data_IF_760585173267
#
_entry.id   IF_760585173267
#
_cell.length_a   1.000
_cell.length_b   1.000
_cell.length_c   1.000
_cell.angle_alpha   90.00
_cell.angle_beta   90.00
_cell.angle_gamma   90.00
#
_symmetry.space_group_name_H-M   'P 1'
#
loop_
_entity.id
_entity.type
_entity.pdbx_description
1 polymer ?
#
# COMPACT_ATOMS: atom_id res chain seq x y z
N UNK A 1 19.93 -14.88 23.49
CA UNK A 1 19.90 -14.58 22.17
C UNK A 1 20.62 -15.62 21.49
N UNK A 2 21.53 -16.49 21.45
CA UNK A 2 21.70 -17.15 20.84
C UNK A 2 21.28 -18.69 20.00
N UNK A 3 19.95 -18.69 19.54
CA UNK A 3 19.19 -19.33 18.89
C UNK A 3 17.78 -18.74 18.24
N UNK A 4 17.99 -19.35 16.91
CA UNK A 4 16.88 -18.78 16.12
C UNK A 4 15.47 -18.67 16.89
N UNK A 5 15.00 -17.71 16.57
CA UNK A 5 13.69 -17.44 16.84
C UNK A 5 12.24 -17.78 16.54
N UNK A 6 11.55 -17.64 16.60
CA UNK A 6 10.20 -18.20 16.39
C UNK A 6 9.93 -18.17 14.61
N UNK A 7 9.41 -18.78 13.92
CA UNK A 7 9.44 -18.48 12.42
C UNK A 7 7.94 -17.62 12.29
N UNK A 8 7.16 -17.61 13.04
CA UNK A 8 6.33 -16.67 13.24
C UNK A 8 6.51 -15.37 13.38
N UNK A 9 7.87 -15.09 14.08
CA UNK A 9 8.55 -14.29 14.69
C UNK A 9 8.11 -13.80 16.26
N UNK A 10 8.56 -12.77 17.00
CA UNK A 10 8.74 -12.49 18.34
C UNK A 10 7.13 -12.59 18.85
N UNK A 11 6.71 -13.47 19.45
CA UNK A 11 5.00 -14.01 20.26
C UNK A 11 4.86 -12.39 20.65
N UNK A 12 5.80 -12.00 21.38
CA UNK A 12 5.14 -11.03 22.52
C UNK A 12 4.82 -9.65 21.25
N UNK A 13 5.62 -9.20 20.15
CA UNK A 13 5.33 -8.34 19.17
C UNK A 13 4.19 -8.80 18.33
N UNK A 14 3.91 -10.24 18.01
CA UNK A 14 2.73 -10.75 17.67
C UNK A 14 1.23 -9.81 17.87
N UNK A 15 1.39 -10.63 19.83
CA UNK A 15 0.19 -10.19 20.26
C UNK A 15 -0.24 -8.50 20.78
N UNK A 16 1.14 -7.91 20.33
CA UNK A 16 0.83 -6.47 20.93
C UNK A 16 0.35 -6.05 19.12
N UNK A 17 0.69 -6.41 18.26
CA UNK A 17 -0.08 -6.18 16.70
C UNK A 17 -1.01 -6.66 16.45
N UNK A 18 -1.72 -7.57 17.97
CA UNK A 18 -3.49 -8.18 17.57
C UNK A 18 -3.85 -7.07 18.44
N UNK A 19 -3.55 -6.64 19.51
CA UNK A 19 -4.31 -5.57 20.09
C UNK A 19 -4.39 -4.27 19.30
N UNK A 20 -3.13 -3.99 18.44
CA UNK A 20 -3.39 -2.61 17.61
C UNK A 20 -4.28 -2.97 16.30
N UNK A 21 -4.29 -4.03 15.69
CA UNK A 21 -5.49 -4.22 14.93
C UNK A 21 -6.92 -4.81 15.65
N UNK A 22 -7.15 -4.75 16.88
CA UNK A 22 -8.04 -5.10 17.49
C UNK A 22 -8.99 -3.49 17.67
N UNK A 23 -8.28 -2.91 17.93
CA UNK A 23 -8.68 -1.52 17.93
C UNK A 23 -9.40 -0.87 16.49
N UNK A 24 -9.02 -1.77 15.73
CA UNK A 24 -8.94 -0.49 14.07
C UNK A 24 -10.05 -2.15 13.54
N UNK A 25 -10.78 -2.66 14.66
CA UNK A 25 -11.90 -3.41 14.13
C UNK A 25 -11.52 -4.71 13.75
N UNK A 26 -10.40 -4.84 13.15
CA UNK A 26 -9.98 -6.00 13.25
C UNK A 26 -9.07 -7.24 13.59
N UNK A 27 -10.12 -8.13 14.16
CA UNK A 27 -9.96 -9.18 15.05
C UNK A 27 -8.58 -10.14 14.06
N UNK A 28 -8.10 -10.89 15.06
CA UNK A 28 -6.96 -11.94 14.17
C UNK A 28 -6.87 -12.86 15.85
N UNK A 29 -6.22 -14.28 14.97
CA UNK A 29 -6.09 -15.36 15.76
C UNK A 29 -4.49 -14.95 15.90
N UNK A 30 -3.90 -15.06 16.96
CA UNK A 30 -2.71 -14.97 17.57
C UNK A 30 -1.88 -15.67 16.50
N UNK A 31 -1.91 -17.02 15.41
CA UNK A 31 -1.44 -18.22 15.10
C UNK A 31 -1.80 -17.53 13.24
N UNK A 32 -2.61 -16.49 13.46
CA UNK A 32 -2.96 -16.19 11.73
C UNK A 32 -1.83 -14.58 11.59
N UNK A 33 -1.14 -14.63 12.72
CA UNK A 33 -0.05 -13.52 11.99
C UNK A 33 1.57 -14.03 12.75
N UNK A 34 1.80 -13.27 11.35
CA UNK A 34 3.56 -13.64 11.00
C UNK A 34 4.32 -12.13 10.90
N UNK A 35 4.89 -12.23 11.13
CA UNK A 35 6.22 -10.89 11.15
C UNK A 35 7.38 -11.42 9.94
N UNK A 36 7.30 -10.43 9.14
CA UNK A 36 8.18 -10.43 7.96
C UNK A 36 9.05 -9.04 7.68
N UNK A 37 9.89 -9.19 7.08
CA UNK A 37 11.32 -8.23 6.52
C UNK A 37 10.44 -7.17 5.76
N UNK A 38 9.58 -6.28 6.44
CA UNK A 38 8.48 -5.35 5.76
C UNK A 38 7.46 -5.85 4.95
N UNK A 39 6.57 -5.34 4.65
CA UNK A 39 5.53 -5.52 3.86
C UNK A 39 5.95 -6.18 1.92
N UNK A 40 7.00 -6.06 1.63
CA UNK A 40 7.18 -6.47 0.48
C UNK A 40 7.63 -7.90 0.59
N UNK A 41 8.61 -8.34 1.77
CA UNK A 41 8.44 -9.97 1.97
C UNK A 41 7.41 -10.52 2.17
N UNK A 42 6.17 -9.74 3.11
CA UNK A 42 4.46 -10.22 3.18
C UNK A 42 3.96 -10.58 1.89
N UNK A 43 4.21 -9.83 0.75
CA UNK A 43 3.73 -9.64 -0.47
C UNK A 43 4.26 -10.91 -1.05
N UNK A 44 5.33 -10.98 -1.31
CA UNK A 44 6.16 -12.08 -1.85
C UNK A 44 5.84 -13.74 -1.58
N UNK A 45 5.44 -13.85 0.16
CA UNK A 45 5.36 -14.65 0.39
C UNK A 45 4.01 -15.35 0.48
N UNK A 46 3.05 -14.66 0.31
CA UNK A 46 1.39 -14.71 -0.09
C UNK A 46 1.19 -15.36 -1.25
N UNK A 47 2.07 -14.42 -2.34
CA UNK A 47 1.97 -14.80 -3.57
C UNK A 47 2.29 -15.87 -4.40
N UNK A 48 4.09 -16.62 -3.56
CA UNK A 48 4.52 -17.68 -3.61
C UNK A 48 4.08 -18.70 -3.28
N UNK A 49 2.69 -19.20 -2.16
CA UNK A 49 1.83 -20.10 -1.90
C UNK A 49 1.00 -19.74 -1.77
N UNK A 50 0.10 -19.03 -2.69
CA UNK A 50 -1.07 -18.88 -3.18
C UNK A 50 -0.83 -19.11 -5.01
N UNK A 51 -0.05 -19.00 -5.23
CA UNK A 51 -0.04 -18.76 -6.95
C UNK A 51 0.73 -19.52 -7.60
N UNK A 52 0.57 -19.60 -8.92
CA UNK A 52 1.61 -20.36 -9.51
C UNK A 52 2.06 -19.69 -10.63
N UNK A 53 3.08 -20.17 -11.56
CA UNK A 53 3.30 -18.91 -12.80
C UNK A 53 2.11 -19.31 -14.04
N UNK A 54 2.00 -17.94 -14.55
CA UNK A 54 0.85 -18.18 -15.31
C UNK A 54 -0.05 -17.45 -15.21
N UNK A 55 -0.51 -18.05 -13.49
CA UNK A 55 -1.69 -17.12 -12.94
C UNK A 55 -2.13 -15.53 -13.42
N UNK A 56 -3.03 -15.27 -13.07
CA UNK A 56 -3.49 -13.71 -13.14
C UNK A 56 -3.70 -13.16 -12.10
N UNK A 57 -3.37 -12.30 -11.27
CA UNK A 57 -3.37 -11.12 -10.57
C UNK A 57 -4.02 -10.06 -10.37
N UNK A 58 -5.27 -9.82 -10.17
CA UNK A 58 -5.97 -8.24 -10.23
C UNK A 58 -5.07 -7.48 -9.36
N UNK A 59 -4.75 -6.22 -10.00
CA UNK A 59 -4.37 -5.18 -9.01
C UNK A 59 -5.09 -3.56 -8.89
N UNK A 60 -4.75 -2.70 -8.46
CA UNK A 60 -4.85 -1.22 -8.41
C UNK A 60 -4.80 -0.99 -10.12
N UNK A 61 -5.60 -0.03 -10.35
CA UNK A 61 -4.75 0.78 -11.63
C UNK A 61 -5.24 2.22 -11.53
N UNK A 62 -4.62 3.00 -11.40
CA UNK A 62 -2.96 3.20 -10.91
C UNK A 62 -3.08 2.37 -9.82
N UNK A 63 -1.73 1.80 -9.26
CA UNK A 63 -1.05 1.07 -8.01
C UNK A 63 0.28 1.10 -8.10
N UNK A 64 0.42 0.36 -6.96
CA UNK A 64 1.82 0.13 -5.88
C UNK A 64 2.91 -0.40 -6.97
N UNK A 65 3.90 1.07 -7.59
CA UNK A 65 5.16 0.39 -9.04
C UNK A 65 5.88 -0.72 -8.78
N UNK A 66 5.99 -0.90 -7.18
CA UNK A 66 6.75 -2.10 -7.03
C UNK A 66 6.21 -3.39 -7.24
N UNK A 67 5.18 -3.96 -6.90
CA UNK A 67 4.31 -4.73 -7.39
C UNK A 67 4.38 -5.20 -8.73
N UNK A 68 4.29 -4.55 -10.15
CA UNK A 68 4.68 -5.29 -10.86
C UNK A 68 6.19 -5.80 -11.04
N UNK A 69 7.08 -5.38 -11.02
CA UNK A 69 8.24 -5.94 -11.26
C UNK A 69 7.93 -7.46 -10.38
N UNK A 70 7.69 -7.74 -9.13
CA UNK A 70 7.43 -8.57 -8.26
C UNK A 70 6.76 -9.39 -8.69
N UNK A 71 5.53 -9.46 -9.79
CA UNK A 71 4.54 -10.49 -10.53
C UNK A 71 5.45 -10.69 -11.76
N UNK A 72 5.84 -9.49 -12.33
CA UNK A 72 6.53 -10.08 -12.96
C UNK A 72 8.05 -10.97 -12.95
N UNK A 73 8.59 -10.97 -11.81
CA UNK A 73 10.09 -11.64 -11.51
C UNK A 73 9.15 -13.52 -10.98
N UNK A 74 7.75 -13.76 -10.56
CA UNK A 74 7.38 -14.50 -10.37
C UNK A 74 6.61 -15.37 -11.61
N UNK A 75 6.35 -14.76 -12.74
CA UNK A 75 5.93 -14.91 -13.78
C UNK A 75 3.81 -14.93 -13.76
N UNK A 76 3.85 -14.23 -12.98
CA UNK A 76 2.81 -13.89 -13.33
C UNK A 76 1.83 -12.87 -14.27
N UNK A 77 0.68 -12.83 -14.36
CA UNK A 77 -0.34 -11.87 -15.35
C UNK A 77 -0.77 -10.85 -14.01
N UNK A 78 -0.57 -9.76 -14.14
CA UNK A 78 -1.41 -8.59 -13.75
C UNK A 78 -2.16 -7.92 -14.13
N UNK A 79 -3.79 -7.80 -14.19
CA UNK A 79 -4.84 -7.24 -14.44
C UNK A 79 -5.17 -5.65 -14.12
N UNK A 80 -5.12 -4.83 -14.37
CA UNK A 80 -5.41 -3.23 -13.79
C UNK A 80 -7.14 -3.44 -13.89
N UNK A 81 -7.53 -3.24 -12.54
CA UNK A 81 -8.87 -2.52 -12.16
C UNK A 81 -9.06 -0.97 -11.98
N UNK A 82 -9.02 -0.39 -13.33
CA UNK A 82 -9.45 1.00 -13.20
C UNK A 82 -10.25 1.77 -11.50
N UNK A 83 -9.28 2.69 -11.09
CA UNK A 83 -9.91 2.68 -10.12
C UNK A 83 -10.48 4.31 -9.49
N UNK A 84 -11.45 4.57 -9.04
CA UNK A 84 -11.70 5.49 -8.89
C UNK A 84 -11.73 6.94 -7.66
N UNK A 85 -12.21 7.64 -7.27
CA UNK A 85 -12.23 8.41 -5.55
C UNK A 85 -12.46 7.58 -4.84
N UNK A 86 -13.85 6.42 -4.93
CA UNK A 86 -14.07 5.29 -3.84
C UNK A 86 -13.67 4.15 -4.22
N UNK A 87 -12.91 3.86 -4.82
CA UNK A 87 -11.65 2.65 -5.22
C UNK A 87 -11.77 1.78 -6.32
N UNK A 88 -11.71 1.10 -6.22
CA UNK A 88 -11.48 -0.03 -7.29
C UNK A 88 -13.05 -0.05 -8.24
N UNK A 89 -13.43 0.04 -9.79
CA UNK A 89 -14.36 0.08 -9.99
C UNK A 89 -15.18 -1.52 -10.13
N UNK A 90 -16.35 -1.43 -9.37
CA UNK A 90 -17.02 -3.03 -9.04
C UNK A 90 -17.39 -3.50 -10.40
N UNK A 91 -17.92 -2.79 -11.49
CA UNK A 91 -18.52 -3.24 -12.74
C UNK A 91 -16.75 -3.82 -13.91
N UNK A 92 -16.05 -3.19 -13.50
CA UNK A 92 -15.04 -3.47 -13.99
C UNK A 92 -13.86 -4.74 -13.53
N UNK A 93 -14.04 -4.59 -12.13
CA UNK A 93 -13.57 -5.92 -11.50
C UNK A 93 -14.41 -6.87 -11.86
N UNK A 94 -15.99 -6.91 -11.89
CA UNK A 94 -16.85 -8.50 -11.97
C UNK A 94 -16.72 -8.73 -13.87
N UNK A 95 -16.08 -7.43 -14.47
CA UNK A 95 -15.68 -7.90 -15.88
C UNK A 95 -14.48 -9.03 -15.76
N UNK A 96 -13.35 -8.46 -15.02
CA UNK A 96 -11.92 -9.27 -15.09
C UNK A 96 -12.27 -10.16 -14.42
N UNK A 97 -12.89 -10.44 -13.03
CA UNK A 97 -13.39 -11.73 -12.82
C UNK A 97 -13.82 -12.79 -13.91
N UNK A 98 -14.83 -12.65 -14.74
CA UNK A 98 -15.31 -12.91 -15.47
C UNK A 98 -14.77 -13.46 -16.76
N UNK A 99 -13.13 -12.75 -17.30
CA UNK A 99 -13.06 -12.91 -18.48
C UNK A 99 -11.34 -13.26 -18.21
N UNK A 100 -10.55 -13.10 -17.00
CA UNK A 100 -9.83 -13.98 -16.07
C UNK A 100 -9.37 -15.26 -15.65
N UNK A 101 -10.30 -15.09 -14.67
CA UNK A 101 -10.40 -16.28 -13.60
C UNK A 101 -9.38 -16.00 -12.78
N UNK A 102 -8.89 -15.02 -12.16
CA UNK A 102 -7.85 -14.82 -11.66
C UNK A 102 -7.64 -15.20 -10.44
N UNK A 103 -6.34 -15.34 -9.56
CA UNK A 103 -6.00 -16.20 -8.45
C UNK A 103 -6.34 -15.20 -7.37
N UNK A 104 -6.06 -14.26 -7.01
CA UNK A 104 -6.13 -12.89 -6.07
C UNK A 104 -6.58 -11.84 -6.73
N UNK A 105 -6.91 -11.10 -5.67
CA UNK A 105 -7.13 -9.48 -6.13
C UNK A 105 -6.08 -8.82 -5.08
N UNK A 106 -5.55 -7.79 -5.21
CA UNK A 106 -4.07 -7.11 -4.75
C UNK A 106 -4.47 -5.65 -4.56
N UNK A 107 -4.69 -4.63 -3.53
CA UNK A 107 -5.45 -3.67 -3.47
C UNK A 107 -5.03 -2.84 -2.02
N UNK A 108 -4.92 -1.54 -2.25
CA UNK A 108 -4.87 -0.82 -1.04
C UNK A 108 -5.92 -0.14 -0.75
N UNK A 109 -6.52 -0.07 0.61
CA UNK A 109 -7.88 0.51 1.17
C UNK A 109 -7.69 1.99 1.05
N UNK A 110 -6.51 2.00 1.90
CA UNK A 110 -6.53 3.20 2.79
C UNK A 110 -5.28 4.05 2.64
N UNK A 111 -4.76 5.42 2.32
CA UNK A 111 -3.92 6.33 1.72
C UNK A 111 -3.47 5.64 0.42
N UNK A 112 -4.43 5.04 -0.40
CA UNK A 112 -3.80 4.26 -1.73
C UNK A 112 -2.14 5.07 -2.08
N UNK A 113 -1.20 4.40 -2.36
CA UNK A 113 -0.02 4.79 -3.29
C UNK A 113 -0.71 4.14 -4.77
N UNK A 114 -0.51 5.49 -5.39
CA UNK A 114 -0.09 6.63 -5.52
C UNK A 114 -0.92 7.79 -5.56
N UNK A 115 -2.60 7.36 -5.15
CA UNK A 115 -3.21 8.46 -5.49
C UNK A 115 -3.84 8.90 -4.06
N UNK A 116 -3.71 8.74 -2.73
CA UNK A 116 -3.86 9.54 -1.79
C UNK A 116 -5.19 9.18 -1.02
N UNK A 117 -6.26 8.24 -2.02
CA UNK A 117 -7.50 7.98 -1.75
C UNK A 117 -7.96 6.80 -0.82
N UNK A 118 -9.19 6.91 -0.09
CA UNK A 118 -9.35 5.60 0.61
C UNK A 118 -10.76 5.08 0.06
N UNK A 119 -10.73 3.68 0.40
CA UNK A 119 -12.01 3.27 -0.17
C UNK A 119 -13.46 3.75 0.64
N UNK A 120 -14.46 3.64 -0.09
CA UNK A 120 -15.73 3.76 0.73
C UNK A 120 -16.30 2.56 1.22
N UNK A 121 -17.31 2.61 2.11
CA UNK A 121 -17.55 0.91 2.75
C UNK A 121 -18.68 0.72 2.01
N UNK A 122 -19.20 1.26 0.55
CA UNK A 122 -19.99 0.54 -0.38
C UNK A 122 -19.07 -0.26 -0.99
N UNK A 123 -17.89 0.52 -1.66
CA UNK A 123 -16.98 -0.15 -2.78
C UNK A 123 -16.61 -1.67 -2.07
N UNK A 124 -15.89 -1.28 -0.77
CA UNK A 124 -15.43 -2.54 0.29
C UNK A 124 -16.52 -3.57 0.04
N UNK A 125 -17.90 -3.69 0.32
CA UNK A 125 -19.41 -4.36 0.29
C UNK A 125 -18.97 -4.78 -1.24
N UNK A 126 -19.15 -4.02 -2.36
CA UNK A 126 -19.76 -4.47 -3.33
C UNK A 126 -18.04 -5.50 -4.25
N UNK A 127 -16.84 -4.99 -3.84
CA UNK A 127 -16.12 -6.04 -3.96
C UNK A 127 -15.89 -6.74 -3.29
N UNK A 128 -15.75 -7.06 -1.90
CA UNK A 128 -15.97 -8.34 -1.48
C UNK A 128 -16.53 -9.51 -1.98
N UNK A 129 -18.41 -8.90 -1.92
CA UNK A 129 -19.16 -9.96 -2.55
C UNK A 129 -19.08 -10.37 -3.67
N UNK A 130 -18.55 -9.16 -4.70
CA UNK A 130 -17.91 -10.35 -6.22
C UNK A 130 -16.51 -10.85 -5.79
N UNK A 131 -15.40 -11.07 -4.88
CA UNK A 131 -14.61 -11.91 -4.65
C UNK A 131 -15.00 -12.84 -3.94
N UNK A 132 -15.54 -12.89 -3.12
CA UNK A 132 -16.40 -14.24 -2.92
C UNK A 132 -17.05 -15.12 -3.51
N UNK A 133 -17.83 -14.23 -4.44
CA UNK A 133 -18.73 -15.22 -5.20
C UNK A 133 -17.90 -15.88 -6.44
N UNK A 134 -16.75 -15.22 -7.02
CA UNK A 134 -15.70 -16.05 -7.66
C UNK A 134 -14.99 -16.60 -6.92
N UNK A 135 -14.45 -16.88 -5.25
CA UNK A 135 -13.81 -17.52 -5.19
C UNK A 135 -12.27 -17.07 -5.05
N UNK A 136 -12.38 -15.64 -4.95
CA UNK A 136 -10.92 -14.77 -5.50
C UNK A 136 -10.67 -14.25 -3.97
N UNK A 137 -9.23 -14.70 -3.20
CA UNK A 137 -9.04 -13.82 -2.13
C UNK A 137 -8.23 -13.00 -2.08
N UNK A 138 -8.25 -11.75 -1.44
CA UNK A 138 -8.05 -10.06 -1.25
C UNK A 138 -6.95 -9.73 0.06
N UNK A 139 -5.87 -9.46 -0.80
CA UNK A 139 -4.44 -9.41 -0.31
C UNK A 139 -4.50 -7.57 -0.13
N UNK A 140 -4.54 -7.23 1.05
CA UNK A 140 -4.78 -5.97 1.42
C UNK A 140 -3.89 -5.23 1.79
N UNK A 141 -3.24 -4.25 1.01
CA UNK A 141 -1.51 -4.23 1.99
C UNK A 141 -1.96 -2.30 2.40
N UNK A 142 -2.29 -2.70 3.59
CA UNK A 142 -2.86 -1.67 4.71
C UNK A 142 -1.78 -0.74 5.40
N UNK A 143 -0.46 -0.91 4.45
CA UNK A 143 0.88 -0.19 5.25
C UNK A 143 0.69 0.96 5.95
N UNK A 144 -0.05 1.97 5.87
CA UNK A 144 -0.49 3.52 5.88
C UNK A 144 -1.18 3.19 6.76
N UNK A 145 -1.95 2.02 7.22
CA UNK A 145 -3.52 1.99 8.50
C UNK A 145 -3.18 3.11 9.44
N UNK A 146 -2.24 2.90 9.96
CA UNK A 146 -1.94 4.32 11.27
C UNK A 146 -1.45 5.29 11.01
N UNK A 147 -1.51 5.79 9.77
CA UNK A 147 -1.18 7.05 9.13
C UNK A 147 -2.64 7.76 9.21
N UNK A 148 -3.93 7.03 8.78
CA UNK A 148 -4.89 7.33 8.20
C UNK A 148 -5.73 7.69 9.62
N UNK A 149 -6.55 8.83 9.90
CA UNK A 149 -7.22 9.13 11.18
C UNK A 149 -8.46 7.33 11.35
N UNK A 150 -8.71 7.70 12.10
CA UNK A 150 -9.83 6.71 12.93
C UNK A 150 -10.83 5.93 12.20
N UNK A 151 -10.85 4.79 11.79
CA UNK A 151 -12.73 4.16 11.58
C UNK A 151 -12.46 4.58 9.93
N UNK A 152 -11.58 4.10 8.87
CA UNK A 152 -11.61 3.83 7.96
C UNK A 152 -11.87 2.91 7.15
N UNK A 153 -12.82 2.53 6.25
CA UNK A 153 -13.00 1.50 5.72
C UNK A 153 -12.36 0.44 5.08
N UNK A 154 -11.96 -0.57 5.62
CA UNK A 154 -11.09 -1.74 4.81
C UNK A 154 -12.03 -3.08 4.72
N UNK A 155 -11.30 -3.64 3.60
CA UNK A 155 -11.40 -5.53 3.57
C UNK A 155 -11.43 -5.76 4.90
N UNK A 156 -10.19 -5.85 5.64
CA UNK A 156 -9.88 -6.99 6.43
C UNK A 156 -10.75 -6.75 7.58
N UNK A 157 -11.43 -5.30 8.04
CA UNK A 157 -12.44 -4.72 8.78
C UNK A 157 -13.65 -6.04 8.35
N UNK A 158 -14.45 -5.65 7.13
CA UNK A 158 -15.57 -5.92 6.57
C UNK A 158 -15.67 -7.24 6.61
N UNK A 159 -14.64 -8.46 6.56
CA UNK A 159 -14.77 -9.80 6.37
C UNK A 159 -14.19 -10.37 7.53
N UNK A 160 -13.42 -9.40 8.37
CA UNK A 160 -12.69 -10.51 9.58
C UNK A 160 -11.38 -11.28 9.20
N UNK A 161 -10.68 -11.37 8.10
CA UNK A 161 -9.46 -11.86 8.25
C UNK A 161 -10.32 -13.55 7.54
N UNK A 162 -10.95 -13.86 7.11
CA UNK A 162 -12.03 -15.14 6.60
C UNK A 162 -11.41 -14.79 4.91
N UNK A 163 -11.22 -14.07 4.03
CA UNK A 163 -11.26 -14.31 2.71
C UNK A 163 -9.85 -13.14 2.36
N UNK A 164 -9.58 -12.30 3.37
CA UNK A 164 -8.77 -10.63 3.09
C UNK A 164 -7.61 -11.70 3.86
N UNK A 165 -5.92 -11.18 3.44
CA UNK A 165 -4.99 -11.31 3.97
C UNK A 165 -4.84 -9.90 3.80
N UNK A 166 -4.36 -9.58 5.60
CA UNK A 166 -4.17 -8.07 5.84
C UNK A 166 -2.64 -8.16 5.35
N UNK A 167 -1.69 -6.61 5.00
CA UNK A 167 -0.71 -6.88 5.42
C UNK A 167 -0.43 -5.36 6.02
N UNK A 168 0.77 -5.12 7.22
CA UNK A 168 1.16 -4.21 7.91
C UNK A 168 2.84 -4.29 7.80
N UNK A 169 2.65 -3.08 7.90
CA UNK A 169 4.26 -2.36 8.43
C UNK A 169 4.49 -1.21 8.90
N UNK A 170 5.79 -1.34 9.89
CA UNK A 170 6.01 -0.68 10.97
C UNK A 170 7.11 0.59 9.96
N UNK A 171 7.81 0.10 8.90
CA UNK A 171 8.39 1.35 8.07
C UNK A 171 7.83 2.63 7.74
N UNK A 172 6.52 2.95 7.75
CA UNK A 172 6.21 3.93 7.55
C UNK A 172 5.26 5.08 8.39
N UNK A 173 5.40 3.84 9.98
CA UNK A 173 5.20 4.72 10.71
C UNK A 173 6.47 4.95 11.97
N UNK A 174 7.58 4.22 11.91
CA UNK A 174 8.70 3.93 13.11
C UNK A 174 9.57 4.23 12.00
N UNK A 175 10.80 2.99 10.82
CA UNK A 175 11.88 3.61 10.26
C UNK A 175 11.53 3.07 9.49
N UNK A 176 11.45 3.06 8.07
CA UNK A 176 11.97 2.14 7.27
C UNK A 176 12.91 1.20 7.36
N UNK A 177 14.28 1.44 7.93
CA UNK A 177 15.53 0.81 7.66
C UNK A 177 15.15 -0.42 8.98
N UNK A 178 14.45 -0.24 9.92
CA UNK A 178 14.27 -1.67 10.61
C UNK A 178 13.29 -2.85 9.99
N UNK A 179 12.78 -2.55 8.80
CA UNK A 179 12.41 -3.78 7.93
C UNK A 179 11.35 -4.51 8.73
N UNK A 180 10.58 -3.77 9.66
CA UNK A 180 9.57 -4.65 10.51
C UNK A 180 7.83 -5.11 9.63
N UNK A 181 7.70 -5.79 9.28
CA UNK A 181 6.21 -5.78 8.74
C UNK A 181 5.45 -7.29 9.32
N UNK A 182 4.39 -7.21 8.85
CA UNK A 182 3.63 -8.58 9.17
C UNK A 182 2.32 -8.83 8.49
N UNK A 183 2.13 -9.96 8.64
CA UNK A 183 0.48 -10.16 7.23
C UNK A 183 -0.19 -10.93 8.87
N UNK A 184 -1.98 -10.44 8.42
CA UNK A 184 -2.47 -11.16 9.33
C UNK A 184 -3.71 -11.60 8.43
N UNK A 185 -4.42 -13.06 8.50
CA UNK A 185 -5.01 -13.86 7.97
C UNK A 185 -5.46 -15.13 8.57
N UNK A 186 -6.92 -15.90 8.06
CA UNK A 186 -6.84 -17.09 8.45
C UNK A 186 -6.19 -18.15 9.30
N UNK A 187 -5.84 -18.40 10.26
CA UNK A 187 -4.43 -19.38 10.52
C UNK A 187 -4.35 -20.52 9.45
N UNK A 188 -5.08 -20.97 8.81
CA UNK A 188 -4.77 -22.48 8.18
C UNK A 188 -4.26 -22.01 6.72
N UNK A 189 -4.58 -20.70 6.41
CA UNK A 189 -3.90 -20.34 5.13
C UNK A 189 -2.33 -19.04 5.79
N UNK A 190 -1.90 -18.96 7.09
CA UNK A 190 -0.88 -18.34 7.84
C UNK A 190 -0.32 -19.90 8.00
N UNK A 191 -0.28 -20.91 8.61
CA UNK A 191 0.19 -22.54 8.19
C UNK A 191 0.99 -22.39 7.11
N UNK A 192 0.23 -22.24 5.79
CA UNK A 192 0.51 -22.44 4.57
C UNK A 192 1.96 -21.29 4.19
N UNK A 193 1.66 -19.84 4.35
CA UNK A 193 2.29 -19.38 4.54
C UNK A 193 4.11 -19.66 5.07
N UNK A 194 3.49 -19.81 6.08
CA UNK A 194 4.92 -20.16 7.10
C UNK A 194 5.71 -21.09 6.71
N UNK A 195 4.81 -22.04 6.20
CA UNK A 195 6.10 -23.51 5.37
C UNK A 195 6.68 -22.84 4.66
N UNK A 196 6.32 -22.17 3.45
CA UNK A 196 7.01 -20.88 2.71
C UNK A 196 7.91 -20.14 3.17
N UNK A 197 7.75 -19.71 4.33
CA UNK A 197 8.70 -18.53 4.72
C UNK A 197 10.01 -19.44 5.41
N UNK A 198 9.69 -20.59 6.00
CA UNK A 198 10.59 -21.14 7.11
C UNK A 198 11.71 -21.65 5.85
N UNK A 199 11.55 -22.25 5.01
CA UNK A 199 11.46 -22.59 3.81
C UNK A 199 12.84 -21.34 2.63
N UNK A 200 12.45 -19.96 3.29
CA UNK A 200 12.76 -19.30 2.01
C UNK A 200 13.89 -18.14 3.02
N UNK A 201 13.36 -18.24 4.68
CA UNK A 201 14.12 -17.30 4.96
C UNK A 201 14.56 -18.01 6.49
N UNK A 202 13.50 -18.38 7.16
CA UNK A 202 14.08 -19.38 8.51
C UNK A 202 12.73 -18.37 9.46
N UNK A 203 13.54 -17.25 9.83
CA UNK A 203 13.08 -16.32 11.06
C UNK A 203 12.80 -14.77 10.64
N UNK A 204 12.55 -13.81 11.01
CA UNK A 204 12.79 -12.50 10.98
C UNK A 204 13.81 -12.21 11.69
N UNK A 205 14.69 -10.53 11.73
CA UNK A 205 15.57 -10.38 12.48
C UNK A 205 15.14 -9.88 14.09
N UNK A 206 15.42 -10.50 15.02
CA UNK A 206 14.54 -10.33 16.29
C UNK A 206 15.29 -9.32 17.06
N UNK A 207 15.96 -8.74 16.74
CA UNK A 207 16.54 -7.54 17.36
C UNK A 207 15.59 -6.13 16.47
N UNK A 208 15.77 -6.33 15.62
CA UNK A 208 14.12 -5.09 14.96
C UNK A 208 12.98 -5.41 15.69
N UNK A 209 12.72 -6.82 15.34
CA UNK A 209 11.46 -6.98 15.69
C UNK A 209 11.20 -6.26 17.63
N UNK A 210 12.37 -6.39 18.02
CA UNK A 210 12.42 -6.03 19.60
C UNK A 210 12.46 -4.76 19.72
N UNK A 211 13.24 -4.23 18.86
CA UNK A 211 12.73 -2.54 19.12
C UNK A 211 11.40 -2.03 18.68
N UNK A 212 10.40 -2.74 17.59
CA UNK A 212 9.47 -2.31 17.53
C UNK A 212 8.35 -2.67 18.28
N UNK A 213 8.57 -3.89 19.34
CA UNK A 213 7.82 -4.23 20.63
C UNK A 213 8.51 -3.01 22.07
N UNK A 214 9.65 -2.98 21.94
CA UNK A 214 9.62 -1.79 23.32
C UNK A 214 9.08 -0.19 23.16
N UNK A 215 9.14 -0.07 21.28
CA UNK A 215 8.44 1.24 21.17
C UNK A 215 6.88 1.46 21.40
N UNK A 216 6.37 -0.07 21.05
CA UNK A 216 5.24 -0.15 21.67
C UNK A 216 4.48 -0.30 23.13
N UNK A 217 5.32 -1.09 23.68
CA UNK A 217 4.92 -1.70 25.14
C UNK A 217 5.70 -0.06 25.61
N UNK A 218 6.30 0.52 25.48
CA UNK A 218 6.43 2.16 26.62
C UNK A 218 5.45 2.83 26.19
N UNK A 219 4.66 2.76 25.22
CA UNK A 219 3.72 4.08 25.35
C UNK A 219 4.09 5.15 24.36
N UNK A 220 4.93 4.54 23.46
CA UNK A 220 5.57 5.99 22.84
C UNK A 220 4.98 5.90 21.80
N UNK A 221 4.29 4.66 21.05
CA UNK A 221 3.98 4.52 19.65
C UNK A 221 2.81 5.41 19.41
N UNK A 222 2.04 5.55 20.44
CA UNK A 222 0.22 6.75 20.31
C UNK A 222 1.00 7.87 19.92
N UNK A 223 1.48 8.84 20.93
CA UNK A 223 1.95 9.65 21.01
C UNK A 223 2.70 10.35 19.44
N UNK A 224 3.27 9.58 19.13
CA UNK A 224 4.30 9.50 18.13
C UNK A 224 3.02 9.50 16.89
N UNK A 225 2.30 8.74 16.80
CA UNK A 225 1.23 8.51 15.74
C UNK A 225 0.83 10.21 15.38
N UNK A 226 0.08 10.27 16.77
CA UNK A 226 -0.42 11.71 16.57
C UNK A 226 0.30 12.93 15.65
N UNK A 227 1.51 13.09 16.37
CA UNK A 227 2.40 13.86 16.25
C UNK A 227 2.92 13.86 14.34
N UNK A 228 2.95 12.49 13.76
CA UNK A 228 3.08 11.89 12.83
C UNK A 228 2.30 12.81 11.74
N UNK A 229 1.12 12.13 12.52
CA UNK A 229 0.12 12.83 11.14
C UNK A 229 -0.47 14.25 10.95
N UNK A 230 -0.36 14.69 12.26
CA UNK A 230 -0.53 16.08 12.08
C UNK A 230 0.56 16.47 11.42
N UNK A 231 1.82 16.39 11.33
CA UNK A 231 2.97 16.84 10.41
C UNK A 231 2.86 16.24 8.94
N UNK A 232 2.02 15.39 9.20
CA UNK A 232 1.83 14.75 7.59
C UNK A 232 0.41 15.43 7.17
N UNK A 233 -0.19 15.97 7.77
CA UNK A 233 -1.53 16.89 7.39
C UNK A 233 -0.64 18.44 6.84
N UNK A 234 -0.20 18.66 7.57
CA UNK A 234 0.32 20.29 7.04
C UNK A 234 1.36 20.53 6.06
N UNK A 235 2.00 18.93 5.97
CA UNK A 235 3.03 18.78 4.25
C UNK A 235 2.39 18.68 3.89
N UNK A 236 0.80 17.98 3.57
CA UNK A 236 0.08 17.81 2.20
C UNK A 236 -1.07 18.84 2.39
N UNK A 237 -1.34 19.33 3.38
CA UNK A 237 -2.28 20.82 3.06
C UNK A 237 -1.02 21.73 2.16
N UNK A 238 -0.11 21.84 2.56
CA UNK A 238 0.86 23.22 1.76
C UNK A 238 1.19 22.89 0.52
N UNK A 239 1.64 21.45 0.20
CA UNK A 239 2.21 20.72 -1.45
C UNK A 239 0.71 20.72 -2.01
N UNK A 240 -0.48 20.31 -1.73
CA UNK A 240 -1.74 20.74 -2.70
C UNK A 240 -1.96 22.03 -2.77
N UNK A 241 -1.69 23.11 -1.51
CA UNK A 241 -1.80 24.54 -1.92
C UNK A 241 -1.12 25.15 -3.39
N UNK A 242 0.36 24.71 -2.99
CA UNK A 242 1.39 25.35 -3.62
C UNK A 242 1.36 24.22 -5.23
N UNK A 243 1.02 23.20 -5.71
CA UNK A 243 0.72 22.26 -6.86
C UNK A 243 -0.74 23.23 -7.68
N UNK A 244 -1.60 23.64 -6.57
CA UNK A 244 -2.76 24.27 -6.89
C UNK A 244 -2.06 25.56 -7.51
N UNK A 245 -1.30 26.15 -6.74
CA UNK A 245 -0.79 27.86 -7.20
C UNK A 245 -0.52 27.69 -8.45
N UNK A 246 0.90 26.39 -8.85
CA UNK A 246 1.29 26.68 -10.35
C UNK A 246 0.84 25.57 -11.42
N UNK A 247 -0.97 25.67 -11.29
CA UNK A 247 -1.76 25.38 -12.06
C UNK A 247 -1.89 23.69 -12.31
N UNK A 248 -1.64 23.13 -11.29
CA UNK A 248 -1.98 21.98 -11.32
C UNK A 248 -3.42 21.68 -11.32
N UNK A 249 -4.28 20.67 -11.03
CA UNK A 249 -5.20 19.63 -11.26
C UNK A 249 -4.77 18.99 -10.31
N UNK A 250 -5.47 18.76 -9.27
CA UNK A 250 -5.82 17.53 -8.07
C UNK A 250 -6.65 16.86 -8.67
N UNK A 251 -6.20 15.06 -8.41
CA UNK A 251 -7.13 13.98 -8.24
C UNK A 251 -8.49 14.37 -7.35
N UNK A 252 -7.70 14.50 -6.52
CA UNK A 252 -8.41 14.60 -4.92
C UNK A 252 -7.61 15.41 -4.30
N UNK A 253 -8.02 15.79 -2.75
CA UNK A 253 -8.00 16.27 -1.68
C UNK A 253 -7.12 15.11 -0.70
N UNK A 254 -6.45 14.34 -0.63
CA UNK A 254 -6.08 13.32 0.27
C UNK A 254 -6.47 13.79 1.81
N UNK A 255 -7.22 13.17 2.95
CA UNK A 255 -7.31 13.05 3.99
C UNK A 255 -6.06 13.01 5.56
N UNK A 256 -5.08 12.57 4.61
CA UNK A 256 -3.94 12.64 5.18
C UNK A 256 -2.97 11.83 4.56
N UNK A 257 -2.29 11.41 5.16
CA UNK A 257 -0.91 10.40 4.23
C UNK A 257 0.54 11.00 3.58
N UNK A 258 1.11 10.04 2.65
CA UNK A 258 2.31 10.60 1.97
C UNK A 258 1.75 11.00 0.95
N UNK A 259 1.11 10.93 -0.03
CA UNK A 259 1.23 11.04 -1.66
C UNK A 259 -0.02 12.03 -1.58
N UNK A 260 0.46 12.75 -2.60
CA UNK A 260 -0.55 13.71 -3.85
C UNK A 260 -0.34 13.57 -5.12
N UNK A 261 -2.14 12.64 -5.79
CA UNK A 261 -2.35 12.57 -7.24
C UNK A 261 -2.42 13.89 -8.02
N UNK A 262 -1.67 14.09 -8.98
CA UNK A 262 -2.14 15.81 -9.62
C UNK A 262 -1.16 15.72 -11.01
N UNK A 263 -2.15 16.06 -11.95
CA UNK A 263 -2.00 16.42 -12.91
C UNK A 263 -1.85 17.64 -13.83
N UNK A 264 -1.13 18.17 -15.09
CA UNK A 264 -1.52 19.02 -15.47
C UNK A 264 -2.65 19.53 -16.29
N UNK A 265 -3.45 20.86 -16.70
CA UNK A 265 -4.36 21.11 -16.91
C UNK A 265 -4.67 21.10 -18.52
N UNK A 266 -3.55 20.62 -19.66
CA UNK A 266 -3.28 20.58 -20.57
C UNK A 266 -2.33 18.76 -20.72
N UNK A 267 -2.86 18.53 -21.95
CA UNK A 267 -2.22 17.41 -22.16
C UNK A 267 -0.67 16.95 -23.04
N UNK A 268 0.02 16.69 -21.35
CA UNK A 268 1.34 16.43 -21.37
C UNK A 268 1.88 15.02 -21.87
N UNK A 269 2.82 14.70 -22.07
CA UNK A 269 3.58 13.54 -22.10
C UNK A 269 4.54 13.32 -20.78
N UNK A 270 3.85 12.99 -19.51
CA UNK A 270 4.72 13.22 -18.27
C UNK A 270 6.04 12.40 -18.37
N UNK A 271 6.23 11.34 -19.05
CA UNK A 271 7.67 10.79 -19.27
C UNK A 271 8.40 11.92 -19.92
N UNK A 272 8.54 13.32 -21.00
CA UNK A 272 8.78 13.91 -21.63
C UNK A 272 9.47 14.66 -20.32
N UNK A 273 8.62 15.23 -19.59
CA UNK A 273 8.55 16.02 -17.98
C UNK A 273 9.46 15.89 -17.13
N UNK A 274 9.44 14.73 -17.05
CA UNK A 274 10.07 13.42 -16.16
C UNK A 274 11.58 13.93 -16.47
N UNK A 275 11.70 13.32 -17.59
CA UNK A 275 13.18 13.71 -18.01
C UNK A 275 14.01 14.80 -17.99
N UNK A 276 13.18 15.52 -18.51
CA UNK A 276 13.36 17.13 -17.96
C UNK A 276 13.57 17.73 -16.80
N UNK A 277 12.79 17.37 -15.84
CA UNK A 277 13.15 17.37 -14.49
C UNK A 277 14.53 16.96 -13.99
N UNK A 278 14.19 15.48 -14.45
CA UNK A 278 15.81 14.97 -13.88
C UNK A 278 17.16 16.04 -14.54
N UNK A 279 17.11 16.64 -15.32
CA UNK A 279 18.03 17.40 -16.17
C UNK A 279 18.44 18.32 -15.36
N UNK A 280 17.34 18.79 -14.22
CA UNK A 280 17.36 19.95 -13.89
C UNK A 280 17.58 18.96 -12.03
N UNK A 281 17.87 18.04 -11.67
CA UNK A 281 17.70 17.23 -10.39
C UNK A 281 17.05 17.39 -9.75
N UNK A 282 15.35 17.13 -10.55
CA UNK A 282 14.27 17.19 -9.73
C UNK A 282 13.53 16.00 -10.12
N UNK A 283 13.38 15.03 -9.49
CA UNK A 283 12.93 13.29 -9.51
C UNK A 283 11.17 13.73 -9.65
N UNK A 284 10.76 13.52 -10.35
CA UNK A 284 9.59 13.16 -10.57
C UNK A 284 8.99 12.11 -10.65
N UNK A 285 7.80 11.45 -10.26
CA UNK A 285 7.02 10.19 -10.26
C UNK A 285 6.02 10.15 -11.32
N UNK A 286 6.45 10.18 -12.59
CA UNK A 286 5.54 10.06 -13.65
C UNK A 286 4.32 9.08 -13.69
N UNK A 287 3.35 8.77 -13.99
CA UNK A 287 2.03 8.10 -13.92
C UNK A 287 1.87 6.62 -14.37
N UNK A 288 2.44 6.92 -15.54
CA UNK A 288 2.79 5.42 -16.14
C UNK A 288 3.66 4.68 -15.27
N UNK A 289 4.44 4.90 -14.34
CA UNK A 289 5.17 3.91 -13.43
C UNK A 289 4.22 3.17 -12.46
N UNK A 290 3.03 3.63 -11.96
CA UNK A 290 2.01 3.31 -11.03
C UNK A 290 1.08 2.48 -12.03
N UNK A 291 0.85 1.95 -13.51
CA UNK A 291 0.36 1.05 -13.85
C UNK A 291 1.23 0.21 -14.55
N UNK A 292 0.42 -1.21 -14.73
CA UNK A 292 0.38 -2.59 -14.87
C UNK A 292 1.02 -2.82 -16.31
N UNK A 293 0.55 -1.96 -17.14
CA UNK A 293 1.19 -2.20 -18.64
C UNK A 293 1.99 -1.00 -18.39
N UNK A 294 2.70 -0.32 -17.94
CA UNK A 294 3.37 1.28 -17.58
C UNK A 294 2.46 1.83 -19.53
N UNK A 295 1.06 1.72 -19.53
CA UNK A 295 0.99 2.71 -20.55
C UNK A 295 0.44 4.68 -20.30
N UNK A 296 0.50 5.61 -20.74
CA UNK A 296 0.59 6.77 -20.53
C UNK A 296 -0.18 7.12 -19.96
N UNK A 297 -0.10 8.18 -18.38
CA UNK A 297 -0.89 8.89 -17.74
C UNK A 297 -0.93 10.29 -17.73
N UNK A 298 -1.03 11.05 -17.33
CA UNK A 298 -1.34 12.50 -17.51
C UNK A 298 -1.03 13.30 -16.27
N UNK A 299 -0.71 12.13 -15.03
CA UNK A 299 -0.59 12.46 -13.71
C UNK A 299 0.52 12.09 -12.82
N UNK A 300 1.30 13.06 -11.83
CA UNK A 300 2.57 12.78 -11.00
C UNK A 300 2.11 12.39 -9.88
N UNK A 301 2.46 11.60 -9.26
CA UNK A 301 2.81 11.35 -7.67
C UNK A 301 3.69 12.46 -6.87
N UNK A 302 3.38 13.07 -5.75
CA UNK A 302 4.46 13.94 -5.44
C UNK A 302 4.18 13.22 -3.79
N UNK A 303 5.10 13.39 -3.33
CA UNK A 303 5.61 12.90 -2.02
C UNK A 303 5.63 13.83 -0.92
N UNK A 304 5.20 13.82 0.20
CA UNK A 304 4.66 15.20 0.74
C UNK A 304 5.91 15.54 1.36
N UNK A 305 6.95 14.29 1.85
CA UNK A 305 8.26 15.02 2.68
C UNK A 305 9.07 15.81 1.48
N UNK A 306 9.28 15.39 0.25
CA UNK A 306 10.51 15.74 -0.52
C UNK A 306 9.61 16.81 -1.25
N UNK A 307 8.81 17.09 -1.44
CA UNK A 307 7.58 17.98 -2.58
C UNK A 307 7.55 19.33 -1.98
N UNK A 308 8.44 19.68 -1.02
CA UNK A 308 8.42 21.23 -0.30
C UNK A 308 9.32 21.40 -0.57
N UNK A 309 9.67 22.79 -1.79
CA UNK A 309 10.77 23.10 -1.89
C UNK A 309 10.76 24.00 -3.42
N UNK A 310 10.65 25.59 -3.60
CA UNK A 310 10.78 26.06 -4.40
C UNK A 310 11.29 25.56 -5.68
N UNK A 311 12.16 25.52 -6.14
CA UNK A 311 13.15 24.91 -7.01
C UNK A 311 11.90 23.70 -8.45
N UNK A 312 11.39 22.64 -7.17
CA UNK A 312 10.45 22.25 -7.98
C UNK A 312 8.90 23.15 -8.49
N UNK A 313 8.56 23.90 -7.69
CA UNK A 313 7.25 24.50 -8.01
C UNK A 313 7.89 25.24 -9.55
N UNK A 314 9.00 26.38 -9.57
CA UNK A 314 9.29 27.20 -10.67
C UNK A 314 8.87 26.09 -11.78
N UNK A 315 9.40 25.13 -11.42
CA UNK A 315 9.59 24.16 -12.90
C UNK A 315 8.40 23.75 -13.29
N UNK A 316 7.62 23.18 -12.30
CA UNK A 316 6.22 22.80 -12.40
C UNK A 316 5.10 24.16 -13.62
N UNK A 317 5.28 25.25 -12.67
CA UNK A 317 5.12 26.57 -13.11
C UNK A 317 6.01 26.77 -14.71
N UNK A 318 6.59 26.24 -15.09
CA UNK A 318 7.20 26.82 -16.08
C UNK A 318 6.93 25.79 -17.39
N UNK A 319 6.76 24.63 -16.63
CA UNK A 319 5.88 23.82 -17.41
C UNK A 319 4.51 23.31 -17.88
N UNK A 320 3.78 24.49 -17.26
CA UNK A 320 2.48 24.83 -16.82
C UNK A 320 1.50 25.38 -17.91
N UNK A 321 2.91 27.03 -18.12
CA UNK A 321 3.00 27.56 -18.81
C UNK A 321 3.36 27.36 -20.17
N UNK A 322 4.28 26.45 -20.79
CA UNK A 322 4.14 26.16 -21.88
C UNK A 322 5.24 26.78 -22.35
N UNK A 323 6.20 26.87 -23.11
CA UNK A 323 7.35 27.53 -23.87
C UNK A 323 6.37 28.24 -25.20
#
# INVERSE_FOLDING_TARGET
>A
MLDYGSPYGLTELRRAIRRLLAKRDIPCAEDGIILTHGASQALELVLRTLTQPDDTVLVDDPGYCNLYPLLQSLGLNAVGIARTHAGPSPELFERALKTHQPKLFITTSILHNPTGSCVTTDNVAAIHALAIKHGVAIIEDNIFLDLAPESQPCHARHDKLQNVIHIGSFSKTIAPGLRVGYLACAPDVGKRILCYKMAASLTSAGLNEATVLHIIKTGQYGPHLTDLRERLFQAQKTVCQSLVAVGMTLSLRPMGGLFVWARFRKDVTTHAIAERAAAEDILLAPGSLFRPERSESQSFRFYVTHSNHDRLYAFLEKENKGR
#
